data_IF_475553486936
#
_entry.id   IF_475553486936
#
_cell.length_a   1.000
_cell.length_b   1.000
_cell.length_c   1.000
_cell.angle_alpha   90.00
_cell.angle_beta   90.00
_cell.angle_gamma   90.00
#
_symmetry.space_group_name_H-M   'P 1'
#
loop_
_entity.id
_entity.type
_entity.pdbx_description
1 polymer ?
#
# COMPACT_ATOMS: atom_id res chain seq x y z
N UNK A 1 8.32 9.14 8.97
CA UNK A 1 7.56 9.05 10.66
C UNK A 1 7.30 7.56 9.83
N UNK A 2 8.16 6.37 10.38
CA UNK A 2 6.94 4.80 10.34
C UNK A 2 6.39 4.51 11.55
N UNK A 3 5.52 3.96 11.25
CA UNK A 3 4.79 3.02 12.71
C UNK A 3 5.62 1.46 12.91
N UNK A 4 5.68 1.09 14.04
CA UNK A 4 6.28 0.20 14.67
C UNK A 4 4.94 -0.75 14.71
N UNK A 5 5.24 -1.85 13.95
CA UNK A 5 4.07 -2.86 13.98
C UNK A 5 3.28 -3.31 15.41
N UNK A 6 4.44 -2.72 16.42
CA UNK A 6 4.41 -3.80 18.01
C UNK A 6 3.70 -3.30 19.30
N UNK A 7 4.24 -1.73 18.75
CA UNK A 7 3.55 -0.67 19.08
C UNK A 7 2.35 0.40 19.11
N UNK A 8 2.14 0.81 17.52
CA UNK A 8 1.68 1.63 17.21
C UNK A 8 0.92 0.55 15.51
N UNK A 9 0.00 -0.54 15.92
CA UNK A 9 0.06 -1.60 15.26
C UNK A 9 -1.51 -0.47 14.67
N UNK A 10 -2.05 -0.16 15.51
CA UNK A 10 -3.49 1.11 14.74
C UNK A 10 -3.17 1.91 14.01
N UNK A 11 -1.81 2.52 13.33
CA UNK A 11 -1.49 3.70 12.93
C UNK A 11 -0.79 2.51 11.39
N UNK A 12 -1.21 1.32 11.53
CA UNK A 12 -0.82 0.52 9.69
C UNK A 12 -1.77 0.10 9.27
N UNK A 13 -1.41 0.36 7.81
CA UNK A 13 -2.87 -0.10 6.67
C UNK A 13 -3.16 -1.40 7.19
N UNK A 14 -4.82 -2.00 7.31
CA UNK A 14 -4.71 -3.48 7.96
C UNK A 14 -4.33 -4.42 6.03
N UNK A 15 -4.36 -5.66 6.09
CA UNK A 15 -4.49 -6.61 4.89
C UNK A 15 -5.91 -6.15 4.36
N UNK A 16 -5.60 -6.11 2.60
CA UNK A 16 -7.13 -5.68 1.84
C UNK A 16 -7.26 -4.37 2.18
N UNK A 17 -6.85 -3.32 2.98
CA UNK A 17 -6.98 -2.52 2.88
C UNK A 17 -6.69 -1.54 1.25
N UNK A 18 -7.87 -0.94 0.90
CA UNK A 18 -7.12 -0.09 -0.30
C UNK A 18 -6.77 1.33 -0.16
N UNK A 19 -5.33 1.04 -0.70
CA UNK A 19 -4.48 2.26 -0.38
C UNK A 19 -3.95 2.98 -1.95
N UNK A 20 -3.68 4.06 -1.78
CA UNK A 20 -2.71 5.04 -3.11
C UNK A 20 -1.18 4.64 -2.57
N UNK A 21 -0.73 3.50 -3.35
CA UNK A 21 1.23 3.39 -3.25
C UNK A 21 1.51 3.93 -4.29
N UNK A 22 3.27 4.53 -4.28
CA UNK A 22 4.28 4.46 -5.28
C UNK A 22 4.35 3.59 -6.09
N UNK A 23 4.40 3.53 -7.14
CA UNK A 23 4.78 2.37 -7.97
C UNK A 23 6.57 2.65 -7.90
N UNK A 24 6.79 1.41 -8.09
CA UNK A 24 8.54 1.20 -7.73
C UNK A 24 9.06 1.90 -9.15
N UNK A 25 10.82 2.66 -8.85
CA UNK A 25 11.19 3.08 -9.84
C UNK A 25 10.21 4.27 -10.50
N UNK A 26 8.88 4.54 -10.21
CA UNK A 26 8.20 5.83 -10.95
C UNK A 26 7.94 6.98 -9.09
N UNK A 27 7.83 7.68 -9.50
CA UNK A 27 7.06 9.43 -8.97
C UNK A 27 5.72 9.62 -9.07
N UNK A 28 4.95 8.65 -9.26
CA UNK A 28 3.47 8.24 -9.14
C UNK A 28 3.13 7.49 -8.86
N UNK A 29 1.11 7.60 -7.81
CA UNK A 29 1.13 7.01 -6.53
C UNK A 29 -0.50 6.01 -7.71
N UNK A 30 -0.79 4.73 -7.32
CA UNK A 30 -1.66 3.99 -8.16
C UNK A 30 -2.63 3.36 -7.02
N UNK A 31 -3.39 2.89 -6.94
CA UNK A 31 -4.62 2.44 -6.55
C UNK A 31 -3.70 0.78 -6.22
N UNK A 32 -3.90 0.14 -4.96
CA UNK A 32 -3.10 -1.03 -4.40
C UNK A 32 -4.03 -1.46 -3.47
N UNK A 33 -3.80 -3.09 -2.77
CA UNK A 33 -4.52 -3.51 -1.73
C UNK A 33 -3.41 -3.45 -1.19
N UNK A 34 -3.28 -3.61 0.15
CA UNK A 34 -2.45 -4.08 1.04
C UNK A 34 -2.82 -5.80 1.26
N UNK A 35 -1.21 -6.46 0.98
CA UNK A 35 -1.55 -7.54 1.09
C UNK A 35 -1.00 -8.40 2.21
N UNK A 36 0.30 -7.71 2.49
CA UNK A 36 0.80 -8.05 4.10
C UNK A 36 1.48 -6.73 4.43
N UNK A 37 1.68 -6.72 5.93
CA UNK A 37 1.99 -5.51 6.52
C UNK A 37 3.60 -5.84 7.15
N UNK A 38 4.31 -4.63 7.16
CA UNK A 38 5.40 -4.73 7.63
C UNK A 38 5.34 -5.71 9.20
N UNK A 39 6.40 -6.26 9.04
CA UNK A 39 6.82 -6.99 10.62
C UNK A 39 7.55 -6.35 11.34
N UNK A 40 8.18 -5.56 11.07
CA UNK A 40 9.17 -4.33 11.80
C UNK A 40 8.88 -3.09 11.46
N UNK A 41 9.72 -2.69 12.00
CA UNK A 41 9.72 -0.56 11.87
C UNK A 41 10.63 -0.30 10.38
N UNK A 42 11.46 -1.24 9.93
CA UNK A 42 11.98 -1.12 9.00
C UNK A 42 11.80 -1.76 7.88
N UNK A 43 10.87 -2.72 7.79
CA UNK A 43 10.02 -3.42 6.71
C UNK A 43 9.16 -2.56 6.12
N UNK A 44 8.56 -3.09 4.90
CA UNK A 44 7.94 -2.29 3.78
C UNK A 44 6.61 -3.15 3.69
N UNK A 45 5.56 -2.63 3.23
CA UNK A 45 4.28 -3.13 2.58
C UNK A 45 4.71 -4.03 1.64
N UNK A 46 3.99 -5.29 1.71
CA UNK A 46 3.99 -6.03 0.20
C UNK A 46 2.20 -5.25 -0.32
N UNK A 47 2.09 -4.68 -1.36
CA UNK A 47 0.87 -4.33 -1.93
C UNK A 47 0.68 -5.16 -3.54
N UNK A 48 -0.42 -4.72 -3.64
CA UNK A 48 -1.20 -5.52 -4.66
C UNK A 48 -1.54 -4.66 -6.28
N UNK A 49 -1.31 -4.09 -6.88
CA UNK A 49 -1.44 -2.54 -7.76
C UNK A 49 -2.52 -2.75 -8.81
N UNK A 50 -3.64 -2.68 -8.57
CA UNK A 50 -4.74 -3.06 -10.07
C UNK A 50 -4.30 -2.62 -11.58
N UNK A 51 -4.08 -3.83 -12.36
CA UNK A 51 -3.63 -3.41 -13.43
C UNK A 51 -4.10 -4.69 -14.37
N UNK A 52 -4.67 -3.73 -15.16
CA UNK A 52 -5.75 -4.70 -16.52
C UNK A 52 -4.89 -5.17 -17.62
N UNK A 53 -3.60 -5.23 -17.36
CA UNK A 53 -2.55 -6.49 -17.89
C UNK A 53 -2.56 -7.50 -17.27
N UNK A 54 -2.83 -7.89 -16.39
CA UNK A 54 -2.65 -8.83 -15.48
C UNK A 54 -4.54 -10.08 -15.77
N UNK A 55 -4.55 -11.02 -15.73
CA UNK A 55 -5.50 -11.92 -15.96
C UNK A 55 -6.75 -12.03 -15.08
N UNK A 56 -6.07 -11.80 -13.35
CA UNK A 56 -6.68 -11.72 -12.41
C UNK A 56 -6.93 -9.93 -12.11
N UNK A 57 -6.39 -9.19 -12.96
CA UNK A 57 -6.54 -7.62 -12.30
C UNK A 57 -5.23 -6.95 -11.53
N UNK A 58 -4.40 -8.04 -11.33
CA UNK A 58 -3.39 -7.61 -10.47
C UNK A 58 -2.38 -7.77 -10.31
N UNK A 59 -1.35 -6.77 -10.32
CA UNK A 59 0.29 -6.93 -10.74
C UNK A 59 0.65 -7.65 -9.55
N UNK A 60 1.92 -8.60 -9.76
CA UNK A 60 2.62 -9.46 -8.47
C UNK A 60 2.76 -8.91 -7.20
N UNK A 61 3.03 -9.07 -6.61
CA UNK A 61 3.28 -8.50 -5.11
C UNK A 61 4.77 -7.39 -4.86
N UNK A 62 4.51 -6.07 -4.96
CA UNK A 62 5.52 -5.45 -4.49
C UNK A 62 5.95 -5.14 -3.23
N UNK A 63 6.76 -4.54 -2.75
CA UNK A 63 7.33 -3.80 -1.93
C UNK A 63 7.16 -2.36 -1.78
N UNK A 64 6.35 -1.59 -0.59
CA UNK A 64 6.46 -0.18 -0.63
C UNK A 64 6.98 0.45 0.59
N UNK A 65 7.71 1.13 0.52
CA UNK A 65 7.82 1.32 2.00
C UNK A 65 6.77 2.47 2.62
N UNK A 66 6.12 2.49 3.82
CA UNK A 66 5.60 2.90 4.60
C UNK A 66 5.54 4.26 4.19
N UNK A 67 6.34 5.26 4.13
CA UNK A 67 6.38 6.61 3.57
C UNK A 67 5.76 6.45 2.21
N UNK A 68 5.52 5.65 1.44
CA UNK A 68 4.94 5.77 0.20
C UNK A 68 3.70 5.08 0.14
N UNK A 69 2.87 4.79 1.22
CA UNK A 69 1.44 4.22 0.91
C UNK A 69 0.75 5.27 1.61
N UNK A 70 -0.31 5.82 1.04
CA UNK A 70 -1.23 6.71 1.84
C UNK A 70 -2.35 6.52 1.64
N UNK A 71 -3.72 7.04 2.11
CA UNK A 71 -4.87 6.95 2.41
C UNK A 71 -5.82 7.45 1.09
N UNK A 72 -6.69 6.69 0.79
CA UNK A 72 -7.69 7.01 -0.92
C UNK A 72 -8.49 8.11 -0.15
N UNK A 73 -8.47 9.37 0.12
CA UNK A 73 -9.17 10.45 -0.01
C UNK A 73 -10.04 10.60 -1.29
N UNK A 74 -10.97 9.78 -1.04
CA UNK A 74 -12.46 9.93 -2.22
C UNK A 74 -12.66 11.49 -2.32
N UNK A 75 -12.53 11.63 -3.32
CA UNK A 75 -13.48 13.00 -3.29
C UNK A 75 -14.75 12.79 -3.55
N UNK A 76 -15.61 13.17 -2.88
CA UNK A 76 -16.99 13.36 -3.29
C UNK A 76 -17.42 14.12 -4.11
N UNK A 77 -17.50 13.66 -5.38
CA UNK A 77 -18.41 14.30 -5.75
C UNK A 77 -19.24 14.67 -5.83
N UNK A 78 -19.63 16.31 -5.43
CA UNK A 78 -20.76 17.02 -5.15
C UNK A 78 -21.07 17.93 -6.66
#
# INVERSE_FOLDING_TARGET
MRANPETDSHALFHKGAIVMALYPQTTCFYKAIVNQLPGSPTEDYEVLFEDSNYPDGFAPPLNVSQRYVIDIKERKET
#
